data_IF_752349683875
#
_entry.id   IF_752349683875
#
_cell.length_a   1.000
_cell.length_b   1.000
_cell.length_c   1.000
_cell.angle_alpha   90.00
_cell.angle_beta   90.00
_cell.angle_gamma   90.00
#
_symmetry.space_group_name_H-M   'P 1'
#
loop_
_entity.id
_entity.type
_entity.pdbx_description
1 polymer ?
#
# COMPACT_ATOMS: atom_id res chain seq x y z
N UNK A 1 -19.81 7.47 -1.71
CA UNK A 1 -18.23 7.25 -1.40
C UNK A 1 -17.96 6.22 -1.45
N UNK A 2 -17.29 5.57 -2.34
CA UNK A 2 -16.39 3.99 -2.88
C UNK A 2 -15.53 3.75 -1.77
N UNK A 3 -15.80 2.60 -1.62
CA UNK A 3 -14.46 1.75 -0.92
C UNK A 3 -13.91 0.28 -1.63
N UNK A 4 -12.35 0.27 -1.79
CA UNK A 4 -11.95 -0.34 -2.57
C UNK A 4 -10.52 -0.82 -1.96
N UNK A 5 -10.60 -2.57 -1.34
CA UNK A 5 -9.57 -3.10 -0.95
C UNK A 5 -9.12 -3.73 -2.21
N UNK A 6 -7.85 -3.64 -2.30
CA UNK A 6 -6.53 -3.22 -3.25
C UNK A 6 -6.29 -5.63 -2.82
N UNK A 7 -6.50 -5.89 -1.83
CA UNK A 7 -5.91 -7.18 -1.59
C UNK A 7 -6.79 -7.37 -0.13
N UNK A 8 -8.16 -7.61 -0.72
CA UNK A 8 -9.22 -8.15 0.20
C UNK A 8 -8.90 -9.31 1.25
N UNK A 9 -8.12 -10.23 0.79
CA UNK A 9 -8.10 -11.58 1.31
C UNK A 9 -9.37 -12.38 1.99
N UNK A 10 -9.06 -12.67 2.98
CA UNK A 10 -11.08 -13.40 3.38
C UNK A 10 -12.00 -12.32 3.64
N UNK A 11 -11.23 -11.31 4.55
CA UNK A 11 -12.06 -10.13 4.81
C UNK A 11 -11.81 -10.52 6.16
N UNK A 12 -10.64 -11.27 7.26
CA UNK A 12 -10.30 -11.42 8.58
C UNK A 12 -8.71 -11.98 8.29
N UNK A 13 -8.09 -10.97 9.40
CA UNK A 13 -6.57 -11.59 9.49
C UNK A 13 -6.65 -12.80 10.90
N UNK A 14 -6.39 -13.79 10.46
CA UNK A 14 -5.58 -14.38 11.70
C UNK A 14 -4.54 -14.35 12.64
N UNK A 15 -4.54 -13.75 13.51
CA UNK A 15 -3.03 -13.42 14.71
C UNK A 15 -2.91 -15.29 14.98
N UNK A 16 -1.55 -15.12 15.04
CA UNK A 16 -1.43 -16.77 15.37
C UNK A 16 -0.80 -15.77 17.30
N UNK A 17 -1.03 -16.26 18.04
CA UNK A 17 -1.02 -15.88 19.41
C UNK A 17 0.70 -16.46 20.28
N UNK A 18 1.42 -17.20 19.29
CA UNK A 18 2.51 -17.32 19.60
C UNK A 18 3.39 -16.53 19.85
N UNK A 19 3.62 -15.26 19.05
CA UNK A 19 4.01 -14.17 19.30
C UNK A 19 3.90 -13.08 20.32
N UNK A 20 2.66 -13.32 21.29
CA UNK A 20 1.96 -12.52 22.51
C UNK A 20 2.30 -12.88 23.64
N UNK A 21 2.62 -14.57 23.93
CA UNK A 21 2.71 -15.34 24.98
C UNK A 21 3.83 -15.38 25.84
N UNK A 22 4.66 -13.99 26.89
CA UNK A 22 4.92 -14.22 28.09
C UNK A 22 4.23 -15.30 29.13
N UNK A 23 3.50 -15.91 29.21
CA UNK A 23 2.43 -16.65 30.34
C UNK A 23 1.96 -17.98 29.21
N UNK A 24 2.02 -18.76 29.21
CA UNK A 24 1.89 -20.06 28.45
C UNK A 24 0.45 -20.74 28.39
N UNK A 25 0.35 -21.61 28.05
CA UNK A 25 -0.78 -22.57 27.89
C UNK A 25 -2.07 -21.88 26.59
N UNK A 26 -2.83 -23.08 25.45
CA UNK A 26 -3.04 -22.80 24.43
C UNK A 26 -3.32 -21.50 23.91
N UNK A 27 -2.20 -21.51 22.67
CA UNK A 27 -2.54 -20.82 21.46
C UNK A 27 -3.84 -20.57 20.57
N UNK A 28 -4.57 -19.72 20.88
CA UNK A 28 -5.78 -19.00 20.59
C UNK A 28 -5.41 -18.65 19.49
N UNK A 29 -5.99 -18.74 18.34
CA UNK A 29 -5.98 -18.19 17.12
C UNK A 29 -7.20 -16.99 17.28
N UNK A 30 -6.85 -16.13 17.34
CA UNK A 30 -7.72 -14.79 17.22
C UNK A 30 -8.08 -14.07 15.97
N UNK A 31 -9.34 -14.59 15.15
CA UNK A 31 -9.57 -14.09 13.93
C UNK A 31 -9.81 -12.23 14.39
N UNK A 32 -9.62 -11.72 13.91
CA UNK A 32 -9.78 -9.71 13.93
C UNK A 32 -10.01 -9.42 12.45
N UNK A 33 -11.32 -8.67 12.30
CA UNK A 33 -11.55 -8.03 10.70
C UNK A 33 -10.53 -7.68 10.73
N UNK A 34 -10.64 -7.85 9.26
CA UNK A 34 -9.76 -7.49 7.76
C UNK A 34 -10.57 -6.43 7.55
N UNK A 35 -9.79 -5.14 6.93
CA UNK A 35 -9.85 -4.29 6.51
C UNK A 35 -11.16 -3.84 5.63
N UNK A 36 -11.69 -5.24 4.31
CA UNK A 36 -12.87 -5.38 4.03
C UNK A 36 -14.40 -5.37 4.95
N UNK A 37 -14.26 -6.20 6.23
CA UNK A 37 -15.22 -6.15 7.23
C UNK A 37 -15.49 -5.10 8.24
N UNK A 38 -14.05 -4.50 8.24
CA UNK A 38 -13.96 -2.96 8.84
C UNK A 38 -15.04 -1.85 8.15
N UNK A 39 -14.36 -2.10 7.25
CA UNK A 39 -15.30 -1.27 5.66
C UNK A 39 -16.71 -1.08 6.07
N UNK A 40 -17.62 -2.66 5.82
CA UNK A 40 -18.99 -2.97 6.46
C UNK A 40 -19.15 -2.72 7.42
N UNK A 41 -18.35 -2.40 8.46
CA UNK A 41 -18.92 -2.23 10.09
C UNK A 41 -18.73 -0.63 9.98
N UNK A 42 -18.74 0.12 9.65
CA UNK A 42 -18.45 1.44 9.53
C UNK A 42 -19.30 2.67 9.82
N UNK A 43 -19.90 3.57 11.15
CA UNK A 43 -21.06 3.99 11.11
C UNK A 43 -21.67 4.84 9.92
N UNK A 44 -20.90 5.61 9.22
CA UNK A 44 -20.72 6.74 7.56
C UNK A 44 -20.54 5.14 6.32
N UNK A 45 -21.64 4.61 6.22
CA UNK A 45 -21.81 3.44 5.41
C UNK A 45 -21.38 3.93 3.88
N UNK A 46 -20.28 2.54 3.03
CA UNK A 46 -20.07 3.87 1.47
C UNK A 46 -21.08 3.61 0.58
N UNK A 47 -21.11 3.99 -0.26
CA UNK A 47 -22.00 3.41 -1.33
C UNK A 47 -22.16 1.78 -2.34
N UNK A 48 -20.35 1.90 -2.23
CA UNK A 48 -20.12 0.54 -3.09
C UNK A 48 -18.50 0.52 -2.56
N UNK A 49 -18.52 -0.77 -2.56
CA UNK A 49 -17.55 -1.53 -2.36
C UNK A 49 -16.63 -2.38 -3.64
N UNK A 50 -15.59 -2.41 -3.70
CA UNK A 50 -14.94 -3.39 -4.73
C UNK A 50 -13.49 -4.02 -3.80
N UNK A 51 -13.80 -5.36 -3.40
CA UNK A 51 -13.26 -5.99 -2.85
C UNK A 51 -12.56 -7.33 -4.24
N UNK A 52 -10.66 -6.87 -4.06
CA UNK A 52 -9.75 -7.44 -4.60
C UNK A 52 -9.31 -8.65 -4.62
N UNK A 53 -9.45 -9.91 -4.78
CA UNK A 53 -8.79 -11.21 -5.15
C UNK A 53 -8.00 -11.58 -5.73
N UNK A 54 -6.95 -12.62 -5.71
CA UNK A 54 -6.75 -13.35 -6.73
C UNK A 54 -6.89 -14.79 -6.40
N UNK A 55 -7.00 -15.43 -5.38
CA UNK A 55 -6.96 -16.67 -4.75
C UNK A 55 -8.81 -17.25 -4.60
N UNK A 56 -8.96 -18.59 -5.24
CA UNK A 56 -9.91 -18.59 -5.44
C UNK A 56 -10.61 -18.84 -4.09
N UNK A 57 -9.73 -19.85 -3.10
CA UNK A 57 -10.39 -20.22 -1.24
C UNK A 57 -11.24 -18.55 -0.77
N UNK A 58 -9.96 -17.55 -1.35
CA UNK A 58 -10.79 -16.22 -0.48
C UNK A 58 -11.34 -15.43 -1.09
N UNK A 59 -12.04 -15.84 -2.45
CA UNK A 59 -13.04 -15.44 -3.31
C UNK A 59 -14.22 -15.70 -2.73
N UNK A 60 -14.20 -17.35 -2.53
CA UNK A 60 -15.42 -17.50 -1.70
C UNK A 60 -15.54 -17.20 -0.14
N UNK A 61 -14.76 -17.05 0.78
CA UNK A 61 -15.07 -16.20 1.51
C UNK A 61 -15.58 -14.99 1.45
N UNK A 62 -14.80 -14.10 0.44
CA UNK A 62 -15.39 -12.84 0.14
C UNK A 62 -17.24 -13.09 -0.54
N UNK A 63 -17.02 -14.14 -0.87
CA UNK A 63 -18.59 -13.79 -1.57
C UNK A 63 -19.69 -14.58 -0.21
N UNK A 64 -19.65 -15.20 0.58
CA UNK A 64 -19.99 -15.37 2.29
C UNK A 64 -20.49 -14.11 2.86
N UNK A 65 -19.27 -12.98 2.74
CA UNK A 65 -19.04 -12.36 3.48
C UNK A 65 -20.20 -11.41 2.32
N UNK A 66 -20.32 -11.01 1.13
CA UNK A 66 -21.40 -10.52 0.50
C UNK A 66 -22.73 -10.77 0.38
N UNK A 67 -23.11 -12.30 0.99
CA UNK A 67 -24.01 -12.56 1.07
C UNK A 67 -24.98 -12.61 2.57
N UNK A 68 -23.94 -12.50 3.28
CA UNK A 68 -24.20 -12.19 4.77
C UNK A 68 -24.61 -10.52 4.81
N UNK A 69 -24.16 -9.65 4.04
CA UNK A 69 -23.85 -8.24 3.72
C UNK A 69 -25.18 -7.46 2.40
N UNK A 70 -26.35 -8.80 2.15
CA UNK A 70 -26.99 -8.01 1.30
C UNK A 70 -27.63 -6.91 1.16
N UNK A 71 -27.64 -5.71 1.96
CA UNK A 71 -28.03 -4.61 2.15
C UNK A 71 -26.92 -3.49 1.66
N UNK A 72 -25.54 -4.39 1.30
CA UNK A 72 -24.71 -2.94 1.12
C UNK A 72 -24.16 -3.74 -0.70
N UNK A 73 -23.87 -2.79 -1.20
CA UNK A 73 -23.57 -2.70 -2.69
C UNK A 73 -21.93 -3.19 -2.50
N UNK A 74 -21.63 -4.54 -2.96
CA UNK A 74 -20.42 -5.09 -2.83
C UNK A 74 -20.04 -5.93 -4.07
N UNK A 75 -18.93 -5.60 -4.79
CA UNK A 75 -18.30 -6.60 -5.74
C UNK A 75 -17.43 -6.79 -5.23
N UNK A 76 -17.61 -8.08 -5.46
CA UNK A 76 -16.04 -9.33 -5.14
C UNK A 76 -15.50 -9.27 -6.69
N UNK A 77 -14.22 -8.87 -6.87
CA UNK A 77 -13.26 -8.88 -8.40
C UNK A 77 -12.45 -10.23 -7.91
N UNK A 78 -12.48 -11.14 -9.01
CA UNK A 78 -11.27 -11.93 -9.05
C UNK A 78 -9.93 -11.90 -10.26
N UNK A 79 -9.05 -11.58 -9.59
CA UNK A 79 -7.80 -11.21 -10.49
C UNK A 79 -6.31 -10.68 -10.36
N UNK A 80 -5.74 -9.90 -11.13
CA UNK A 80 -4.61 -9.39 -10.77
C UNK A 80 -5.06 -8.02 -10.17
N UNK A 81 -4.88 -7.45 -9.21
CA UNK A 81 -5.41 -6.05 -7.90
C UNK A 81 -4.16 -4.61 -9.24
N UNK A 82 -3.61 -4.89 -9.87
CA UNK A 82 -3.11 -3.79 -10.76
C UNK A 82 -3.75 -3.48 -11.82
N UNK A 83 -4.34 -4.62 -12.32
CA UNK A 83 -5.16 -4.56 -13.39
C UNK A 83 -6.57 -3.97 -12.94
N UNK A 84 -6.94 -5.03 -12.04
CA UNK A 84 -8.56 -4.14 -11.83
C UNK A 84 -8.44 -2.78 -11.21
N UNK A 85 -7.54 -2.29 -10.44
CA UNK A 85 -7.17 -1.12 -10.21
C UNK A 85 -7.29 0.37 -11.54
N UNK A 86 -6.31 -0.55 -12.10
CA UNK A 86 -6.55 0.05 -13.86
C UNK A 86 -7.92 0.44 -13.97
N UNK A 87 -8.45 -0.92 -14.35
CA UNK A 87 -9.93 -0.64 -14.93
C UNK A 87 -10.78 0.35 -14.04
N UNK A 88 -11.14 0.03 -12.59
CA UNK A 88 -11.80 1.00 -11.70
C UNK A 88 -11.24 2.46 -12.16
N UNK A 89 -10.47 2.67 -12.06
CA UNK A 89 -9.21 4.21 -12.41
C UNK A 89 -10.28 4.69 -13.13
N UNK A 90 -10.26 4.07 -14.63
CA UNK A 90 -10.60 4.02 -15.91
C UNK A 90 -12.55 4.35 -16.20
N UNK A 91 -13.33 3.37 -15.54
CA UNK A 91 -14.27 3.07 -15.97
C UNK A 91 -15.49 3.72 -14.70
N UNK A 92 -14.82 4.37 -13.70
CA UNK A 92 -15.19 5.07 -12.94
C UNK A 92 -15.51 6.91 -13.41
N UNK A 93 -17.01 6.84 -13.50
CA UNK A 93 -16.82 8.79 -13.70
C UNK A 93 -16.76 9.48 -12.10
N UNK A 94 -15.15 9.87 -12.10
CA UNK A 94 -14.58 10.48 -10.83
C UNK A 94 -15.29 12.12 -10.54
N UNK A 95 -15.14 12.48 -11.88
CA UNK A 95 -16.00 14.04 -12.47
C UNK A 95 -17.01 13.82 -12.36
N UNK A 96 -18.14 14.65 -12.22
CA UNK A 96 -19.62 15.27 -13.24
C UNK A 96 -19.26 15.58 -14.89
N UNK A 97 -20.34 14.92 -15.29
CA UNK A 97 -19.59 15.51 -16.70
C UNK A 97 -19.94 17.14 -16.68
N UNK A 98 -19.96 17.95 -17.85
CA UNK A 98 -19.58 19.09 -17.94
C UNK A 98 -21.42 19.40 -18.02
N UNK A 99 -21.56 20.61 -16.87
CA UNK A 99 -23.01 20.61 -16.94
C UNK A 99 -23.83 20.24 -16.25
N UNK A 100 -23.08 18.64 -15.46
CA UNK A 100 -24.10 18.09 -14.52
C UNK A 100 -23.81 18.60 -13.14
N UNK A 101 -25.05 19.00 -12.41
CA UNK A 101 -25.13 19.18 -10.73
C UNK A 101 -24.17 18.18 -9.63
N UNK A 102 -23.76 18.15 -8.91
CA UNK A 102 -22.58 17.38 -8.16
C UNK A 102 -21.11 17.55 -7.71
N UNK A 103 -20.65 16.98 -6.93
CA UNK A 103 -19.38 16.78 -6.36
C UNK A 103 -18.51 15.70 -7.01
N UNK A 104 -19.08 15.03 -7.96
CA UNK A 104 -18.37 13.79 -8.60
C UNK A 104 -18.42 12.49 -7.94
N UNK A 105 -17.42 11.40 -7.81
CA UNK A 105 -17.56 10.03 -7.05
C UNK A 105 -16.56 10.27 -6.66
N UNK A 106 -16.05 9.69 -5.19
CA UNK A 106 -15.15 10.07 -4.31
C UNK A 106 -14.69 8.40 -3.87
N UNK A 107 -13.19 7.99 -3.61
CA UNK A 107 -12.95 6.83 -3.01
C UNK A 107 -11.86 6.86 -2.11
N UNK A 108 -12.11 5.68 -1.00
CA UNK A 108 -11.14 5.26 -0.28
C UNK A 108 -10.15 3.92 -0.94
N UNK A 109 -9.31 3.87 -1.01
CA UNK A 109 -8.51 2.84 -1.36
C UNK A 109 -7.72 2.09 -0.72
N UNK A 110 -7.50 0.95 0.03
CA UNK A 110 -6.45 0.20 0.65
C UNK A 110 -5.82 -0.34 -0.10
N UNK A 111 -4.80 -0.14 -0.11
CA UNK A 111 -3.19 -1.14 -0.59
C UNK A 111 -2.80 -1.92 0.43
N UNK A 112 -2.94 -3.18 0.59
CA UNK A 112 -1.86 -4.10 1.58
C UNK A 112 -1.50 -5.79 0.68
N UNK A 113 -0.82 -5.40 -0.03
CA UNK A 113 -0.26 -6.51 -0.45
C UNK A 113 0.69 -7.25 0.20
N UNK A 114 0.93 -8.79 0.22
CA UNK A 114 1.93 -9.46 0.77
C UNK A 114 3.09 -9.21 0.55
N UNK A 115 3.56 -8.72 -0.43
CA UNK A 115 4.49 -7.90 -1.03
C UNK A 115 5.00 -7.00 -1.81
N UNK A 116 5.39 -6.86 -2.41
CA UNK A 116 5.99 -5.74 -3.57
C UNK A 116 5.42 -6.11 -4.76
N UNK A 117 3.92 -6.19 -4.46
CA UNK A 117 2.88 -6.44 -5.58
C UNK A 117 2.75 -5.61 -6.83
N UNK A 118 2.18 -3.88 -5.84
CA UNK A 118 1.75 -2.86 -6.24
C UNK A 118 2.79 -2.14 -7.58
N UNK A 119 2.43 -2.49 -8.78
CA UNK A 119 3.59 -1.53 -9.70
C UNK A 119 3.12 -0.40 -9.60
N UNK A 120 4.01 0.37 -9.87
CA UNK A 120 4.33 2.18 -9.81
C UNK A 120 3.23 2.70 -10.72
N UNK A 121 3.05 2.39 -12.08
CA UNK A 121 1.97 2.64 -12.84
C UNK A 121 0.48 2.45 -12.55
N UNK A 122 0.32 1.74 -11.40
CA UNK A 122 -1.14 1.72 -10.51
C UNK A 122 -1.24 2.84 -9.90
N UNK A 123 -0.09 3.51 -9.71
CA UNK A 123 -0.44 4.60 -8.50
C UNK A 123 -0.43 5.71 -9.61
N UNK A 124 0.59 5.96 -10.92
CA UNK A 124 -0.11 6.71 -11.58
C UNK A 124 -1.55 6.80 -12.21
N UNK A 125 -2.23 5.30 -12.38
CA UNK A 125 -3.68 5.64 -12.76
C UNK A 125 -4.25 6.01 -11.65
N UNK A 126 -4.44 5.75 -10.52
CA UNK A 126 -4.94 6.41 -9.29
C UNK A 126 -4.81 7.81 -9.50
N UNK A 127 -3.50 8.36 -9.41
CA UNK A 127 -3.36 9.85 -9.65
C UNK A 127 -3.79 10.43 -10.51
N UNK A 128 -4.19 9.93 -11.42
CA UNK A 128 -5.22 10.74 -12.84
C UNK A 128 -6.41 10.97 -12.19
N UNK A 129 -6.86 9.99 -11.06
CA UNK A 129 -8.18 10.23 -11.31
C UNK A 129 -8.92 11.20 -10.44
N UNK A 130 -7.59 12.02 -9.39
CA UNK A 130 -7.88 13.41 -8.87
C UNK A 130 -9.07 13.30 -7.54
N UNK A 131 -9.67 11.61 -7.40
CA UNK A 131 -10.73 11.40 -6.44
C UNK A 131 -10.33 10.55 -5.17
N UNK A 132 -9.70 9.83 -5.27
CA UNK A 132 -9.14 8.99 -4.48
C UNK A 132 -8.01 9.39 -3.58
N UNK A 133 -8.74 9.12 -2.26
CA UNK A 133 -7.55 8.77 -1.06
C UNK A 133 -6.95 7.40 -0.77
N UNK A 134 -5.62 6.96 -0.80
CA UNK A 134 -5.29 6.07 -0.69
C UNK A 134 -4.38 5.89 0.89
N UNK A 135 -4.90 4.71 1.29
CA UNK A 135 -3.69 3.97 2.87
C UNK A 135 -2.81 2.53 1.84
N UNK A 136 -1.34 2.82 2.17
CA UNK A 136 -1.16 2.38 1.46
C UNK A 136 -0.21 1.07 2.06
N UNK A 137 0.36 -0.11 2.48
CA UNK A 137 1.06 -0.92 3.72
C UNK A 137 2.26 -1.59 2.68
N UNK A 138 3.24 -0.13 2.73
CA UNK A 138 4.53 -0.67 1.58
C UNK A 138 5.63 -1.49 2.44
N UNK A 139 5.79 -2.44 1.42
CA UNK A 139 6.94 -3.17 2.18
C UNK A 139 8.18 -2.91 2.43
N UNK A 140 8.74 -2.03 3.55
CA UNK A 140 10.25 -1.37 3.19
C UNK A 140 11.46 -2.43 3.52
N UNK A 141 10.83 -3.59 4.56
CA UNK A 141 11.54 -5.04 4.32
C UNK A 141 11.86 -5.95 3.06
N UNK A 142 10.58 -5.69 2.18
CA UNK A 142 10.58 -6.29 0.91
C UNK A 142 11.45 -5.77 -0.09
N UNK A 143 11.24 -3.59 -0.31
CA UNK A 143 12.47 -3.13 -0.99
C UNK A 143 13.73 -3.40 -0.53
N UNK A 144 14.19 -3.70 0.67
CA UNK A 144 15.44 -3.35 1.12
C UNK A 144 16.12 -4.54 0.86
N UNK A 145 15.41 -5.91 0.67
CA UNK A 145 15.77 -7.25 0.43
C UNK A 145 15.86 -7.35 -1.05
N UNK A 146 15.17 -6.77 -1.75
CA UNK A 146 15.64 -6.42 -3.24
C UNK A 146 16.61 -5.98 -3.48
N UNK A 147 16.89 -4.86 -2.83
CA UNK A 147 18.18 -3.42 -2.90
C UNK A 147 19.36 -4.40 -2.62
N UNK A 148 20.03 -5.26 -2.81
CA UNK A 148 20.76 -6.27 -1.97
C UNK A 148 21.69 -5.49 -1.44
N UNK A 149 23.37 -5.30 -0.58
CA UNK A 149 23.98 -4.72 0.15
C UNK A 149 24.81 -4.56 -1.17
N UNK A 150 25.55 -5.18 -1.03
CA UNK A 150 26.31 -5.48 -3.08
C UNK A 150 25.59 -5.32 -4.32
N UNK A 151 25.88 -4.35 -4.95
CA UNK A 151 25.39 -4.36 -6.41
C UNK A 151 25.25 -5.08 -7.14
N UNK A 152 26.40 -6.14 -7.37
CA UNK A 152 26.72 -7.16 -8.04
C UNK A 152 25.75 -8.73 -7.58
N UNK A 153 25.06 -8.50 -6.21
CA UNK A 153 23.89 -9.57 -6.18
C UNK A 153 22.75 -9.18 -6.74
N UNK A 154 22.38 -7.55 -7.35
CA UNK A 154 21.33 -7.12 -7.71
C UNK A 154 21.45 -7.97 -8.84
N UNK A 155 20.97 -9.27 -9.08
CA UNK A 155 20.32 -9.91 -10.23
C UNK A 155 19.05 -9.29 -10.90
N UNK A 156 19.24 -9.39 -12.33
CA UNK A 156 17.87 -8.91 -13.17
C UNK A 156 16.55 -9.05 -12.41
N UNK A 157 16.48 -9.87 -12.15
CA UNK A 157 15.07 -10.08 -11.64
C UNK A 157 14.67 -9.17 -10.43
N UNK A 158 15.63 -9.01 -9.43
CA UNK A 158 15.52 -8.31 -8.62
C UNK A 158 15.23 -6.49 -9.24
N UNK A 159 16.59 -6.36 -9.89
CA UNK A 159 16.55 -5.07 -10.70
C UNK A 159 15.59 -4.53 -11.04
N UNK A 160 14.66 -5.66 -12.10
CA UNK A 160 13.04 -5.13 -13.05
C UNK A 160 11.83 -5.18 -11.29
N UNK A 161 12.16 -6.56 -10.53
CA UNK A 161 11.34 -5.85 -9.55
C UNK A 161 11.44 -4.41 -8.83
N UNK A 162 12.65 -3.84 -8.73
CA UNK A 162 12.53 -2.73 -8.08
C UNK A 162 12.65 -1.52 -9.17
N UNK A 163 12.55 -1.71 -10.85
CA UNK A 163 12.47 -0.30 -11.61
C UNK A 163 10.85 -0.55 -11.51
N UNK A 164 10.22 -1.73 -11.40
CA UNK A 164 8.80 -1.98 -11.40
C UNK A 164 7.93 -1.49 -10.32
N UNK A 165 8.77 -0.85 -9.00
CA UNK A 165 7.73 -1.04 -7.95
C UNK A 165 8.34 0.71 -7.46
N UNK A 166 9.40 1.20 -8.30
CA UNK A 166 9.67 2.62 -7.83
C UNK A 166 9.44 3.00 -9.12
N UNK A 167 9.22 2.46 -9.78
CA UNK A 167 8.58 3.32 -11.55
C UNK A 167 10.16 3.97 -12.09
N UNK A 168 11.26 3.41 -11.94
CA UNK A 168 12.58 4.50 -12.28
C UNK A 168 13.70 3.30 -11.92
N UNK A 169 15.01 3.67 -12.74
CA UNK A 169 15.87 2.78 -12.87
C UNK A 169 17.05 3.87 -12.18
N UNK A 170 16.74 5.31 -11.27
CA UNK A 170 17.66 6.02 -10.85
C UNK A 170 17.61 5.47 -9.01
N UNK A 171 17.12 4.41 -8.41
CA UNK A 171 17.35 3.60 -7.61
C UNK A 171 18.50 3.43 -6.98
N UNK A 172 19.46 3.32 -8.95
CA UNK A 172 20.62 2.45 -8.76
C UNK A 172 21.75 3.52 -8.50
N UNK A 173 21.79 4.64 -9.38
CA UNK A 173 22.78 5.63 -8.40
C UNK A 173 22.11 5.91 -7.12
N UNK A 174 20.77 6.10 -6.33
CA UNK A 174 20.79 6.74 -5.09
C UNK A 174 20.95 5.92 -4.17
N UNK A 175 20.81 4.95 -4.31
CA UNK A 175 21.12 3.75 -3.27
C UNK A 175 22.17 3.13 -3.65
N UNK A 176 23.23 2.97 -4.42
CA UNK A 176 24.26 2.49 -3.93
C UNK A 176 25.42 3.92 -4.60
N UNK A 177 26.87 3.53 -3.90
CA UNK A 177 27.59 4.59 -3.96
C UNK A 177 29.20 3.44 -4.02
N UNK A 178 30.12 4.13 -5.05
CA UNK A 178 31.34 3.20 -4.68
C UNK A 178 31.90 3.09 -3.30
N UNK A 179 32.47 1.20 -3.30
CA UNK A 179 33.13 1.42 -1.66
C UNK A 179 34.31 2.49 -1.30
N UNK A 180 34.67 2.73 -0.56
CA UNK A 180 35.64 3.85 0.25
C UNK A 180 37.05 2.64 0.34
N UNK A 181 38.12 3.01 0.05
CA UNK A 181 39.27 1.63 -0.18
C UNK A 181 39.61 1.20 0.90
N UNK A 182 38.62 1.30 2.42
CA UNK A 182 39.63 0.73 3.76
C UNK A 182 38.68 -0.76 3.54
N UNK A 183 38.10 -1.43 2.61
CA UNK A 183 38.03 -2.68 2.59
C UNK A 183 38.74 -3.78 2.29
N UNK A 184 39.88 -4.29 2.95
CA UNK A 184 40.84 -5.00 3.11
C UNK A 184 40.54 -6.17 2.36
N UNK A 185 39.54 -6.42 1.44
CA UNK A 185 38.46 -8.11 1.01
C UNK A 185 38.14 -7.60 -0.37
N UNK A 186 37.95 -6.18 -0.55
CA UNK A 186 36.38 -6.11 -1.58
C UNK A 186 37.71 -5.56 -2.77
N UNK A 187 37.13 -5.63 -4.16
CA UNK A 187 37.52 -5.05 -5.44
C UNK A 187 37.03 -3.54 -4.94
N UNK A 188 38.29 -2.65 -5.28
CA UNK A 188 37.53 -1.36 -4.98
C UNK A 188 36.69 -0.62 -5.67
N UNK A 189 36.22 -1.06 -6.79
CA UNK A 189 35.05 -1.05 -8.11
C UNK A 189 33.93 -0.98 -7.86
N UNK A 190 33.47 -2.17 -6.64
CA UNK A 190 31.89 -2.42 -6.74
C UNK A 190 31.23 -1.80 -5.39
N UNK A 191 30.57 -1.29 -6.17
CA UNK A 191 29.27 -0.52 -5.46
C UNK A 191 28.38 -0.78 -4.39
N UNK A 192 28.57 -0.57 -2.92
CA UNK A 192 27.91 -1.22 -2.24
C UNK A 192 26.43 -0.06 -1.67
N UNK A 193 25.06 -0.46 -1.08
CA UNK A 193 24.12 0.08 -1.07
C UNK A 193 24.75 1.36 0.00
N UNK A 194 24.73 2.48 0.33
CA UNK A 194 24.69 3.14 1.22
C UNK A 194 23.75 4.00 1.81
N UNK A 195 22.70 3.60 1.56
CA UNK A 195 21.37 4.13 2.17
C UNK A 195 20.81 2.58 3.23
N UNK A 196 20.19 3.04 4.22
CA UNK A 196 19.63 2.14 5.11
C UNK A 196 17.84 2.23 4.90
N UNK A 197 17.17 2.08 5.89
CA UNK A 197 15.51 1.86 5.90
C UNK A 197 15.50 3.12 5.69
N UNK A 198 16.19 4.38 6.58
CA UNK A 198 15.54 5.60 6.24
C UNK A 198 15.44 6.27 5.16
N UNK A 199 16.68 5.71 4.27
CA UNK A 199 17.14 6.84 3.35
C UNK A 199 16.04 5.90 2.02
N UNK A 200 15.63 4.74 2.20
CA UNK A 200 14.72 3.59 1.05
C UNK A 200 13.57 4.46 1.26
N UNK A 201 12.58 4.46 2.74
CA UNK A 201 11.55 5.06 3.00
C UNK A 201 12.07 6.75 2.08
N UNK A 202 12.60 7.54 2.52
CA UNK A 202 12.55 8.79 1.99
C UNK A 202 12.91 9.06 0.41
N UNK A 203 13.65 7.84 -0.36
CA UNK A 203 13.17 7.44 -1.91
C UNK A 203 12.19 7.65 -2.02
N UNK A 204 11.50 6.42 -1.92
CA UNK A 204 9.70 6.46 -1.47
C UNK A 204 8.84 7.38 -1.40
N UNK A 205 8.45 8.03 -0.28
CA UNK A 205 8.37 8.91 -0.08
C UNK A 205 8.36 10.42 -1.08
N UNK A 206 9.84 10.52 -1.51
CA UNK A 206 9.99 12.06 -2.30
C UNK A 206 9.64 11.39 -4.21
N UNK A 207 9.19 10.20 -4.21
CA UNK A 207 8.39 9.31 -5.22
C UNK A 207 7.24 9.80 -5.16
N UNK A 208 6.46 9.27 -4.29
CA UNK A 208 5.02 9.93 -3.89
C UNK A 208 4.62 11.30 -3.84
N UNK A 209 5.22 12.01 -3.19
CA UNK A 209 4.98 13.02 -3.43
C UNK A 209 5.25 14.08 -4.64
N UNK A 210 5.93 13.34 -5.70
CA UNK A 210 6.05 14.07 -6.84
C UNK A 210 5.14 13.71 -8.01
N UNK A 211 3.81 12.66 -7.43
CA UNK A 211 2.91 12.29 -8.09
C UNK A 211 1.58 12.44 -7.52
N UNK A 212 1.30 12.94 -6.17
CA UNK A 212 0.76 12.96 -5.32
C UNK A 212 0.44 14.56 -5.14
N UNK A 213 -0.47 14.98 -5.25
CA UNK A 213 -0.61 16.87 -4.70
C UNK A 213 -0.69 16.40 -3.43
N UNK A 214 -0.81 15.63 -2.00
CA UNK A 214 -0.42 15.63 -0.73
C UNK A 214 0.37 14.12 -0.28
N UNK A 215 1.07 13.42 0.67
CA UNK A 215 1.64 12.82 1.03
C UNK A 215 1.76 12.81 2.34
N UNK A 216 0.88 12.37 3.10
CA UNK A 216 1.29 12.10 5.03
C UNK A 216 2.70 11.84 5.40
N UNK A 217 3.16 12.01 6.28
CA UNK A 217 4.63 11.54 6.99
C UNK A 217 4.33 10.40 7.48
N UNK A 218 4.95 9.09 6.12
CA UNK A 218 4.59 7.55 6.84
C UNK A 218 5.28 7.11 7.93
N UNK A 219 4.18 6.34 8.39
CA UNK A 219 4.21 6.05 9.65
C UNK A 219 5.86 4.47 9.52
N UNK A 220 6.40 3.94 10.34
CA UNK A 220 7.11 3.02 10.46
C UNK A 220 6.22 1.86 10.94
N UNK A 221 6.26 0.32 10.26
CA UNK A 221 5.59 -0.42 11.42
C UNK A 221 6.64 -1.77 11.36
N UNK A 222 6.77 -2.36 12.53
CA UNK A 222 6.20 -2.12 13.75
C UNK A 222 6.53 -0.62 14.53
N UNK A 223 5.50 0.03 15.34
CA UNK A 223 5.76 1.32 16.11
C UNK A 223 6.94 1.10 17.22
N UNK A 224 6.92 -0.10 17.74
CA UNK A 224 7.38 -0.23 19.13
C UNK A 224 8.24 -2.37 18.70
N UNK A 225 9.59 -2.33 18.96
CA UNK A 225 9.79 -3.60 19.46
C UNK A 225 10.39 -4.35 17.99
N UNK A 226 11.46 -4.60 17.33
CA UNK A 226 12.22 -5.55 16.06
C UNK A 226 12.09 -4.06 15.21
N UNK A 227 12.82 -4.82 13.88
CA UNK A 227 13.19 -3.78 12.91
C UNK A 227 11.81 -3.71 12.45
N UNK A 228 11.76 -2.20 11.53
CA UNK A 228 10.62 -1.74 10.76
C UNK A 228 10.60 -2.84 9.67
N UNK A 229 9.57 -3.25 9.14
CA UNK A 229 8.77 -4.02 7.68
C UNK A 229 8.21 -3.70 7.05
N UNK A 230 7.33 -2.83 7.45
CA UNK A 230 6.62 -1.77 6.92
C UNK A 230 7.00 -0.41 6.78
N UNK A 231 6.29 0.55 5.52
CA UNK A 231 5.43 2.05 5.98
C UNK A 231 4.58 2.22 5.63
N UNK A 232 3.63 2.68 6.42
CA UNK A 232 2.11 3.04 6.31
C UNK A 232 1.93 4.49 5.96
N UNK A 233 1.81 4.66 4.61
CA UNK A 233 1.53 5.79 3.98
C UNK A 233 0.09 6.32 3.47
N UNK A 234 -0.43 7.22 3.52
CA UNK A 234 -1.54 7.69 3.31
C UNK A 234 -1.12 9.25 2.55
N UNK A 235 -1.63 9.08 1.34
CA UNK A 235 -1.89 9.98 0.06
C UNK A 235 -3.09 10.14 -0.38
N UNK A 236 -3.23 11.28 -1.07
CA UNK A 236 -4.46 12.07 -1.89
C UNK A 236 -4.06 12.09 -2.91
N UNK A 237 -4.73 11.95 -4.35
CA UNK A 237 -4.84 12.22 -4.98
C UNK A 237 -5.65 13.43 -5.45
N UNK A 238 -6.42 13.91 -4.83
CA UNK A 238 -7.61 15.54 -4.92
C UNK A 238 -6.43 16.51 -4.79
N UNK A 239 -5.86 17.22 -5.80
CA UNK A 239 -5.38 18.67 -5.51
C UNK A 239 -6.48 19.83 -4.68
N UNK A 240 -7.55 19.31 -4.67
CA UNK A 240 -8.41 20.89 -4.36
C UNK A 240 -7.77 20.85 -2.55
N UNK A 241 -6.92 22.09 -2.47
CA UNK A 241 -6.68 22.51 -1.10
C UNK A 241 -7.35 22.69 0.15
N UNK A 242 -8.96 22.56 -0.12
CA UNK A 242 -9.80 22.01 0.97
C UNK A 242 -9.38 20.81 1.55
N UNK A 243 -9.63 19.62 0.67
CA UNK A 243 -10.10 18.33 0.89
C UNK A 243 -7.82 18.11 1.25
N UNK A 244 -7.26 18.63 0.74
CA UNK A 244 -5.80 18.64 1.40
C UNK A 244 -5.79 18.89 2.79
N UNK A 245 -6.58 19.65 3.12
CA UNK A 245 -6.47 20.63 4.75
C UNK A 245 -7.09 19.76 5.60
N UNK A 246 -8.34 18.95 5.37
CA UNK A 246 -9.31 18.55 6.00
C UNK A 246 -7.98 16.67 6.00
N UNK A 247 -7.66 16.02 4.63
CA UNK A 247 -6.64 15.09 5.19
C UNK A 247 -5.57 15.00 5.89
N UNK A 248 -4.86 16.45 5.73
CA UNK A 248 -3.89 16.40 7.16
C UNK A 248 -4.38 16.31 8.24
N UNK A 249 -5.43 17.17 8.76
CA UNK A 249 -5.81 16.59 10.14
C UNK A 249 -6.24 15.50 10.50
N UNK A 250 -7.01 14.54 9.35
CA UNK A 250 -7.14 13.23 9.28
C UNK A 250 -6.12 11.95 9.92
N UNK A 251 -4.99 12.27 8.79
CA UNK A 251 -3.94 12.06 8.72
C UNK A 251 -2.90 11.69 10.03
N UNK A 252 -3.45 12.94 10.77
CA UNK A 252 -2.25 13.18 11.68
C UNK A 252 -3.13 12.72 12.94
N UNK A 253 -4.19 12.88 12.94
CA UNK A 253 -5.51 11.92 14.20
C UNK A 253 -4.87 10.35 13.95
N UNK A 254 -5.34 10.01 12.66
CA UNK A 254 -5.37 8.38 12.81
C UNK A 254 -3.75 8.09 12.84
N UNK A 255 -2.82 8.43 12.06
CA UNK A 255 -1.01 7.79 12.20
C UNK A 255 -0.38 8.19 13.82
N UNK A 256 -1.48 9.37 14.66
CA UNK A 256 -0.94 9.66 16.05
C UNK A 256 -1.52 8.38 16.78
N UNK A 257 -2.45 7.69 16.69
CA UNK A 257 -3.52 6.58 17.32
C UNK A 257 -3.81 5.22 16.83
N UNK A 258 -3.14 5.14 15.60
CA UNK A 258 -2.62 3.61 15.51
C UNK A 258 -1.11 3.54 16.24
#
# INVERSE_FOLDING_TARGET
MIYIDGFAGTGERTIDQSAADLFGEDGVEVSIDGSARIALKTDQPFDQHYFIESRSDRIQALNKLKELNADREIDVLEGDANILIKNICRDTAWRPNEGAPGRGRRAVLFLDPYGLDVEWDTLVEISKTKAIDVWYLFSIEGLYRQAAHDFGKVDEAKAACLDRILGTTEWRKTFYSPSSQNDLFIQPDDPRRAVNIDGLQRFVTDRLSKLFPYVAPPLPLPKSGGPQRFSLYFFISNPDGSAIGLSRRIAGDILLHI
#
